data_IF_469930611384
#
_entry.id   IF_469930611384
#
_cell.length_a   1.000
_cell.length_b   1.000
_cell.length_c   1.000
_cell.angle_alpha   90.00
_cell.angle_beta   90.00
_cell.angle_gamma   90.00
#
_symmetry.space_group_name_H-M   'P 1'
#
loop_
_entity.id
_entity.type
_entity.pdbx_description
1 polymer ?
#
# COMPACT_ATOMS: atom_id res chain seq x y z
N UNK A 1 -3.70 -45.52 -11.28
CA UNK A 1 -2.26 -45.13 -10.14
C UNK A 1 -1.66 -44.06 -10.59
N UNK A 2 -1.13 -44.44 -11.22
CA UNK A 2 0.41 -43.74 -12.41
C UNK A 2 -0.61 -42.44 -13.20
N UNK A 3 -1.43 -42.92 -14.16
CA UNK A 3 -2.04 -41.75 -14.43
C UNK A 3 -2.39 -40.67 -14.04
N UNK A 4 -3.00 -40.68 -12.56
CA UNK A 4 -3.34 -39.74 -11.49
C UNK A 4 -2.18 -39.18 -10.68
N UNK A 5 -0.98 -39.44 -11.02
CA UNK A 5 -0.43 -38.97 -10.83
C UNK A 5 0.23 -38.16 -11.16
N UNK A 6 0.33 -38.29 -12.76
CA UNK A 6 0.89 -38.13 -13.70
C UNK A 6 0.13 -36.87 -13.85
N UNK A 7 -1.50 -36.61 -14.10
CA UNK A 7 -2.17 -35.54 -14.02
C UNK A 7 -1.96 -34.29 -12.61
N UNK A 8 -1.92 -35.35 -11.89
CA UNK A 8 -1.84 -33.83 -10.56
C UNK A 8 0.16 -33.16 -10.58
N UNK A 9 1.30 -33.82 -11.32
CA UNK A 9 1.85 -33.24 -11.57
C UNK A 9 2.10 -32.11 -12.56
N UNK A 10 1.59 -32.58 -13.63
CA UNK A 10 0.87 -31.14 -14.55
C UNK A 10 0.26 -29.93 -14.43
N UNK A 11 -0.89 -30.61 -13.15
CA UNK A 11 -1.63 -29.33 -12.63
C UNK A 11 -0.47 -28.00 -11.89
N UNK A 12 0.31 -28.93 -11.07
CA UNK A 12 1.18 -27.93 -10.21
C UNK A 12 2.31 -27.27 -11.40
N UNK A 13 2.52 -27.70 -12.29
CA UNK A 13 3.59 -26.98 -13.55
C UNK A 13 2.88 -25.57 -13.99
N UNK A 14 1.45 -25.60 -14.02
CA UNK A 14 1.10 -24.19 -14.56
C UNK A 14 0.47 -23.23 -13.11
N UNK A 15 1.15 -22.68 -12.10
CA UNK A 15 1.21 -22.30 -10.92
C UNK A 15 2.27 -21.43 -11.47
N UNK A 16 2.98 -21.30 -12.51
CA UNK A 16 3.69 -19.69 -12.62
C UNK A 16 3.09 -18.87 -12.63
N UNK A 17 2.77 -18.28 -11.73
CA UNK A 17 2.14 -17.01 -11.33
C UNK A 17 3.27 -15.62 -11.81
N UNK A 18 3.39 -15.40 -12.57
CA UNK A 18 3.77 -13.72 -13.12
C UNK A 18 3.68 -12.82 -11.94
N UNK A 19 4.57 -12.55 -11.19
CA UNK A 19 4.68 -11.35 -10.04
C UNK A 19 4.86 -10.49 -10.57
N UNK A 20 4.22 -9.08 -10.56
CA UNK A 20 4.77 -7.49 -11.33
C UNK A 20 6.30 -7.35 -10.25
N UNK A 21 7.27 -6.91 -10.87
CA UNK A 21 8.27 -6.53 -10.62
C UNK A 21 8.09 -4.76 -10.38
N UNK A 22 8.76 -4.02 -9.64
CA UNK A 22 8.83 -2.82 -9.67
C UNK A 22 9.84 -1.88 -10.67
N UNK A 23 10.87 -2.77 -11.42
CA UNK A 23 11.66 -2.30 -12.63
C UNK A 23 10.67 -2.47 -13.72
N UNK A 24 9.52 -3.23 -14.00
CA UNK A 24 8.57 -2.98 -15.07
C UNK A 24 7.95 -1.88 -15.51
N UNK A 25 8.28 -0.23 -14.27
CA UNK A 25 7.85 0.51 -14.91
C UNK A 25 8.44 2.30 -14.86
N UNK A 26 9.74 1.93 -15.06
CA UNK A 26 11.10 2.19 -15.42
C UNK A 26 10.90 3.13 -16.06
N UNK A 27 10.28 3.09 -17.53
CA UNK A 27 10.02 3.65 -18.39
C UNK A 27 8.42 4.18 -18.47
N UNK A 28 7.58 4.01 -17.05
CA UNK A 28 6.51 5.26 -17.76
C UNK A 28 6.66 6.44 -16.93
N UNK A 29 5.76 7.27 -17.46
CA UNK A 29 5.69 8.49 -16.65
C UNK A 29 4.39 8.86 -16.35
N UNK A 30 4.31 9.62 -15.59
CA UNK A 30 5.00 10.82 -15.38
C UNK A 30 5.56 9.91 -14.10
N UNK A 31 6.69 10.29 -13.67
CA UNK A 31 7.84 9.78 -12.25
C UNK A 31 6.95 9.91 -11.43
N UNK A 32 6.23 9.47 -10.16
CA UNK A 32 6.58 9.51 -9.00
C UNK A 32 7.55 9.85 -8.11
N UNK A 33 7.66 10.50 -7.17
CA UNK A 33 8.66 11.10 -5.95
C UNK A 33 7.29 11.81 -5.49
N UNK A 34 7.32 10.81 -4.26
CA UNK A 34 6.75 10.67 -3.03
C UNK A 34 6.99 11.62 -1.87
N UNK A 35 8.18 12.58 -1.92
CA UNK A 35 8.30 13.65 -1.12
C UNK A 35 7.66 14.74 -1.63
N UNK A 36 7.76 15.37 -3.06
CA UNK A 36 7.12 16.00 -4.14
C UNK A 36 5.28 16.10 -3.97
N UNK A 37 4.95 14.28 -4.10
CA UNK A 37 3.47 14.39 -4.15
C UNK A 37 2.87 14.54 -2.89
N UNK A 38 3.23 14.28 -2.01
CA UNK A 38 2.62 14.00 -0.75
C UNK A 38 2.99 15.65 0.26
N UNK A 39 4.01 16.14 -0.19
CA UNK A 39 4.15 17.36 0.40
C UNK A 39 3.29 18.56 0.23
N UNK A 40 2.66 18.82 1.18
CA UNK A 40 1.37 19.77 1.46
C UNK A 40 -0.28 18.95 1.90
N UNK A 41 -1.22 19.55 1.53
CA UNK A 41 -2.36 18.23 1.30
C UNK A 41 -3.00 17.73 0.72
N UNK A 42 -3.16 16.41 0.98
CA UNK A 42 -3.61 15.32 0.09
C UNK A 42 -4.80 14.74 0.97
N UNK A 43 -5.94 14.74 0.03
CA UNK A 43 -7.05 13.89 0.70
C UNK A 43 -7.30 12.23 -0.22
N UNK A 44 -7.71 11.60 0.37
CA UNK A 44 -8.12 10.28 -0.37
C UNK A 44 -9.33 9.53 0.38
N UNK A 45 -9.92 8.92 -1.17
CA UNK A 45 -11.04 8.07 -0.66
C UNK A 45 -11.25 6.62 -0.69
N UNK A 46 -10.99 5.78 0.82
CA UNK A 46 -10.59 4.48 0.27
C UNK A 46 -12.18 3.20 0.63
N UNK A 47 -11.33 2.21 0.36
CA UNK A 47 -12.29 0.91 0.57
C UNK A 47 -11.45 -0.55 1.74
N UNK A 48 -12.05 -1.31 2.51
CA UNK A 48 -11.49 -2.22 2.55
C UNK A 48 -12.46 -3.20 1.85
N UNK A 49 -12.09 -4.29 1.58
CA UNK A 49 -12.27 -5.69 1.23
C UNK A 49 -12.08 -6.95 1.39
N UNK A 50 -13.06 -8.07 1.87
CA UNK A 50 -12.76 -9.10 2.33
C UNK A 50 -12.34 -10.14 0.94
N UNK A 51 -11.71 -11.10 0.97
CA UNK A 51 -11.21 -12.09 -0.58
C UNK A 51 -12.04 -12.20 -1.47
N UNK A 52 -13.37 -12.14 -0.85
CA UNK A 52 -14.32 -12.23 -2.26
C UNK A 52 -14.80 -11.37 -2.35
N UNK A 53 -14.32 -9.92 -1.99
CA UNK A 53 -14.57 -8.87 -2.82
C UNK A 53 -15.92 -7.86 -2.32
N UNK A 54 -16.22 -8.50 -0.96
CA UNK A 54 -17.35 -7.69 -0.04
C UNK A 54 -16.36 -6.53 0.55
N UNK A 55 -17.32 -5.54 -0.09
CA UNK A 55 -16.53 -4.10 0.85
C UNK A 55 -16.86 -4.34 2.15
N UNK A 56 -16.31 -3.99 3.07
CA UNK A 56 -16.23 -4.29 4.67
C UNK A 56 -16.49 -2.60 5.46
N UNK A 57 -15.87 -2.17 4.69
CA UNK A 57 -15.61 -0.67 5.60
C UNK A 57 -15.25 0.94 3.85
N UNK A 58 -15.77 1.56 4.36
CA UNK A 58 -15.21 2.88 2.83
C UNK A 58 -14.91 4.36 4.65
N UNK A 59 -13.39 4.87 3.99
CA UNK A 59 -13.01 6.00 4.49
C UNK A 59 -12.85 7.42 4.09
N UNK A 60 -12.24 7.95 4.23
CA UNK A 60 -12.01 9.35 3.97
C UNK A 60 -11.04 9.39 4.63
N UNK A 61 -9.87 9.92 4.07
CA UNK A 61 -8.52 10.10 4.52
C UNK A 61 -7.78 11.47 4.19
N UNK A 62 -7.27 12.53 5.55
CA UNK A 62 -7.13 13.72 5.04
C UNK A 62 -4.99 13.79 5.62
N UNK A 63 -4.55 14.17 4.65
CA UNK A 63 -3.09 13.74 4.85
C UNK A 63 -2.29 15.24 4.72
N UNK A 64 -1.52 14.65 5.94
CA UNK A 64 -0.59 16.57 6.16
C UNK A 64 0.66 16.08 5.67
N UNK A 65 1.59 16.03 5.25
CA UNK A 65 2.76 15.81 4.86
C UNK A 65 3.93 17.10 4.89
N UNK A 66 4.95 16.64 5.68
CA UNK A 66 6.45 17.62 5.96
C UNK A 66 7.05 17.22 5.89
N UNK A 67 8.17 18.15 4.44
CA UNK A 67 9.65 17.39 4.25
C UNK A 67 10.75 18.67 5.09
N UNK A 68 11.26 17.80 5.96
CA UNK A 68 12.56 18.56 6.40
C UNK A 68 13.71 17.52 6.38
N UNK A 69 15.05 17.83 5.51
CA UNK A 69 15.86 16.67 5.23
C UNK A 69 15.20 15.69 4.15
N UNK A 70 15.85 14.45 4.52
CA UNK A 70 15.93 13.58 3.80
C UNK A 70 14.17 12.87 4.54
N UNK A 71 13.43 13.13 5.55
CA UNK A 71 12.40 12.53 6.49
C UNK A 71 11.19 13.21 5.47
N UNK A 72 10.45 12.66 4.99
CA UNK A 72 8.75 13.05 5.04
C UNK A 72 8.00 12.58 5.95
N UNK A 73 7.18 13.55 6.71
CA UNK A 73 6.38 13.20 7.85
C UNK A 73 4.96 13.45 7.34
N UNK A 74 3.73 12.29 7.73
CA UNK A 74 2.74 12.81 7.05
C UNK A 74 1.62 12.13 8.29
N UNK A 75 1.40 12.96 8.69
CA UNK A 75 -0.14 13.00 9.35
C UNK A 75 -1.57 12.56 8.79
N UNK A 76 -1.66 11.23 8.65
CA UNK A 76 -3.39 10.57 8.76
C UNK A 76 -4.21 10.53 9.22
N UNK A 77 -4.95 11.41 9.29
CA UNK A 77 -6.51 11.51 9.54
C UNK A 77 -7.39 10.64 8.95
N UNK A 78 -8.02 9.74 9.17
CA UNK A 78 -8.87 8.83 8.48
C UNK A 78 -10.35 9.12 9.53
N UNK A 79 -11.29 8.80 8.83
CA UNK A 79 -12.90 9.19 8.73
C UNK A 79 -13.37 7.65 7.99
N UNK A 80 -13.84 7.05 9.23
CA UNK A 80 -14.54 5.53 8.56
C UNK A 80 -15.83 5.81 8.56
N UNK A 81 -16.73 5.13 7.43
CA UNK A 81 -18.25 4.94 7.85
C UNK A 81 -19.29 4.91 8.53
N UNK A 82 -18.55 4.13 9.26
CA UNK A 82 -19.23 3.84 11.21
C UNK A 82 -18.62 4.78 12.27
N UNK A 83 -18.34 5.51 11.91
CA UNK A 83 -17.75 7.20 12.66
C UNK A 83 -16.64 6.87 13.22
N UNK A 84 -15.92 6.03 13.20
CA UNK A 84 -14.28 5.25 13.70
C UNK A 84 -13.60 6.70 13.01
N UNK A 85 -12.59 6.93 13.85
CA UNK A 85 -12.03 7.77 13.70
C UNK A 85 -10.34 7.05 13.57
N UNK A 86 -9.39 7.26 13.02
CA UNK A 86 -7.74 6.85 13.55
C UNK A 86 -6.83 8.47 12.94
N UNK A 87 -5.75 7.78 13.50
CA UNK A 87 -4.60 8.58 12.96
C UNK A 87 -3.27 7.98 13.07
N UNK A 88 -2.62 7.64 11.55
CA UNK A 88 -1.31 7.43 11.78
C UNK A 88 -0.35 8.46 11.24
N UNK A 89 1.03 8.50 12.03
CA UNK A 89 1.83 9.46 11.89
C UNK A 89 2.67 8.65 11.38
N UNK A 90 3.37 8.62 10.00
CA UNK A 90 4.43 8.40 9.08
C UNK A 90 5.84 8.92 9.22
N UNK A 91 7.02 8.18 9.46
CA UNK A 91 8.12 9.19 9.27
C UNK A 91 8.37 8.25 8.13
N UNK A 92 8.90 8.70 7.29
CA UNK A 92 9.37 8.16 5.69
C UNK A 92 11.05 8.66 5.33
N UNK A 93 12.24 7.88 5.48
CA UNK A 93 13.59 8.63 4.88
C UNK A 93 13.62 8.00 3.95
N UNK A 94 14.71 8.83 3.31
CA UNK A 94 14.86 8.72 2.28
C UNK A 94 16.46 7.32 2.35
N UNK A 95 17.04 6.11 2.07
CA UNK A 95 17.95 5.76 2.38
C UNK A 95 18.62 5.07 1.46
N UNK A 96 18.26 5.95 -0.04
CA UNK A 96 19.02 5.52 -1.23
C UNK A 96 18.37 6.00 -2.98
N UNK A 97 18.82 6.20 -3.70
CA UNK A 97 18.08 6.38 -5.10
C UNK A 97 16.95 5.34 -5.26
N UNK A 98 16.09 6.23 -5.14
CA UNK A 98 14.30 5.59 -5.11
C UNK A 98 14.37 4.68 -3.68
N UNK A 99 14.89 4.42 -3.21
CA UNK A 99 14.48 3.87 -1.63
C UNK A 99 14.40 4.35 -0.53
N UNK A 100 13.29 3.99 0.33
CA UNK A 100 13.20 4.50 1.48
C UNK A 100 12.53 3.57 2.76
N UNK A 101 12.87 4.12 3.41
CA UNK A 101 12.06 3.49 5.11
C UNK A 101 11.35 3.99 5.64
N UNK A 102 10.25 3.19 6.22
CA UNK A 102 9.45 4.06 7.08
C UNK A 102 8.95 3.67 8.41
N UNK A 103 8.79 4.38 9.50
CA UNK A 103 8.09 3.92 10.80
C UNK A 103 6.69 4.70 10.81
N UNK A 104 5.90 4.28 11.56
CA UNK A 104 4.44 4.49 12.43
C UNK A 104 3.97 3.93 13.75
N UNK A 105 3.37 4.40 14.54
CA UNK A 105 3.30 3.81 15.96
C UNK A 105 2.46 2.39 15.76
N UNK A 106 1.92 2.31 14.55
CA UNK A 106 1.24 0.71 14.69
C UNK A 106 1.79 -0.17 13.72
N UNK A 107 3.06 -0.11 13.54
CA UNK A 107 3.73 -0.53 12.20
C UNK A 107 4.77 -1.48 13.51
N UNK A 108 4.97 -2.69 12.80
CA UNK A 108 5.91 -3.64 13.37
C UNK A 108 6.99 -3.83 12.53
N UNK A 109 8.30 -3.02 13.23
CA UNK A 109 9.26 -2.85 12.62
C UNK A 109 9.67 -1.63 11.52
N UNK A 110 9.88 -1.70 10.28
CA UNK A 110 10.47 -0.64 9.49
C UNK A 110 9.71 -1.05 7.79
N UNK A 111 9.05 -0.08 7.84
CA UNK A 111 8.40 -0.28 6.08
C UNK A 111 9.56 0.30 5.01
N UNK A 112 9.21 -0.66 4.32
CA UNK A 112 10.56 -0.86 3.13
C UNK A 112 9.99 0.05 1.77
N UNK A 113 10.37 0.74 0.75
CA UNK A 113 9.97 1.62 -0.39
C UNK A 113 10.74 1.61 -1.19
N UNK A 114 10.18 1.41 -2.57
CA UNK A 114 10.67 1.27 -3.75
C UNK A 114 9.96 2.22 -4.73
N UNK A 115 11.09 3.19 -5.47
CA UNK A 115 9.90 4.07 -6.37
C UNK A 115 10.38 3.52 -8.23
N UNK A 116 9.77 3.63 -8.68
CA UNK A 116 10.10 3.47 -10.23
C UNK A 116 9.31 3.83 -11.14
N UNK A 117 9.50 4.73 -12.15
CA UNK A 117 8.24 5.92 -12.85
C UNK A 117 7.63 5.86 -12.32
N UNK A 118 6.44 6.00 -12.71
CA UNK A 118 4.79 6.06 -12.08
C UNK A 118 4.51 5.24 -10.85
N UNK A 119 5.28 4.45 -10.36
CA UNK A 119 5.00 3.43 -9.65
C UNK A 119 6.03 3.23 -8.11
N UNK A 120 4.98 3.53 -6.96
CA UNK A 120 5.52 3.21 -5.66
C UNK A 120 5.00 1.48 -4.87
N UNK A 121 6.39 1.21 -4.85
CA UNK A 121 5.97 -0.44 -3.86
C UNK A 121 6.51 -0.15 -2.45
N UNK A 122 5.20 -0.26 -1.44
CA UNK A 122 5.66 -0.27 -0.32
C UNK A 122 5.36 -1.20 0.78
N UNK A 123 6.01 -1.83 1.43
CA UNK A 123 5.80 -3.32 2.16
C UNK A 123 6.44 -2.44 3.62
N UNK A 124 5.27 -3.24 4.70
CA UNK A 124 5.59 -2.76 5.74
C UNK A 124 4.28 -3.97 6.57
N UNK A 125 4.31 -4.39 8.12
CA UNK A 125 3.57 -5.08 8.64
C UNK A 125 3.01 -4.29 9.98
N UNK A 126 1.67 -4.39 9.93
CA UNK A 126 1.04 -4.05 11.01
C UNK A 126 0.09 -4.41 11.73
N UNK A 127 -0.43 -4.12 13.35
CA UNK A 127 -1.15 -5.10 13.76
C UNK A 127 -3.02 -4.54 13.55
N UNK A 128 -3.59 -4.92 12.83
CA UNK A 128 -5.15 -5.22 12.51
C UNK A 128 -6.20 -5.17 13.86
N UNK A 129 -6.74 -4.39 14.20
CA UNK A 129 -7.74 -5.26 14.88
C UNK A 129 -9.03 -5.33 14.27
N UNK A 130 -9.78 -6.78 14.55
CA UNK A 130 -10.70 -7.07 13.82
C UNK A 130 -11.60 -8.41 14.66
N UNK A 131 -12.69 -8.36 14.74
CA UNK A 131 -13.64 -9.01 15.40
C UNK A 131 -12.84 -9.59 16.36
N UNK A 132 -12.54 -8.44 17.44
CA UNK A 132 -12.08 -8.44 18.72
C UNK A 132 -10.92 -9.33 19.03
N UNK A 133 -10.42 -9.26 17.78
CA UNK A 133 -8.47 -9.98 17.94
C UNK A 133 -7.83 -8.67 17.16
N UNK A 134 -6.64 -9.03 17.52
CA UNK A 134 -5.40 -8.15 16.84
C UNK A 134 -4.70 -9.53 15.83
N UNK A 135 -4.41 -8.88 14.70
CA UNK A 135 -3.98 -9.61 13.87
C UNK A 135 -2.50 -9.33 13.18
N UNK A 136 -1.37 -9.49 13.30
CA UNK A 136 -0.12 -8.95 12.52
C UNK A 136 -0.56 -9.51 11.10
N UNK A 137 -0.59 -8.33 10.24
CA UNK A 137 -0.46 -8.59 8.63
C UNK A 137 0.43 -7.89 8.02
N UNK A 138 1.19 -8.83 7.11
CA UNK A 138 2.09 -7.97 6.30
C UNK A 138 1.27 -7.30 4.57
N UNK A 139 1.61 -6.02 4.95
CA UNK A 139 0.88 -4.92 3.82
C UNK A 139 1.82 -4.52 2.32
N UNK A 140 1.05 -5.36 1.52
CA UNK A 140 1.70 -4.87 0.18
C UNK A 140 1.65 -3.94 -0.66
N UNK A 141 1.65 -2.57 -0.54
CA UNK A 141 0.86 -1.85 -1.16
C UNK A 141 1.58 -0.95 -2.16
N UNK A 142 0.73 -0.55 -3.53
CA UNK A 142 1.25 -0.44 -5.14
C UNK A 142 0.97 0.48 -5.33
N UNK A 143 1.26 2.00 -5.37
CA UNK A 143 0.93 3.53 -5.77
C UNK A 143 0.85 3.72 -7.12
N UNK A 144 0.14 4.20 -7.63
CA UNK A 144 0.29 4.50 -9.30
C UNK A 144 0.07 5.71 -9.67
N UNK A 145 0.77 6.91 -10.15
CA UNK A 145 0.14 8.09 -10.41
C UNK A 145 -0.32 8.23 -11.30
N UNK A 146 -1.80 8.64 -11.65
CA UNK A 146 -1.77 8.85 -12.76
C UNK A 146 -1.77 10.49 -14.16
N UNK A 147 -1.65 11.57 -12.99
CA UNK A 147 -1.46 12.80 -13.54
C UNK A 147 -0.59 13.54 -12.51
N UNK A 148 -0.18 14.60 -12.30
CA UNK A 148 0.25 15.57 -11.59
C UNK A 148 -0.40 16.03 -9.96
N UNK A 149 -2.16 14.90 -10.02
CA UNK A 149 -2.58 15.42 -9.02
C UNK A 149 -3.41 13.79 -8.40
N UNK A 150 -3.46 13.00 -8.89
CA UNK A 150 -4.40 11.87 -9.09
C UNK A 150 -3.22 10.73 -9.28
N UNK A 151 -3.87 9.88 -7.78
CA UNK A 151 -2.73 8.69 -7.74
C UNK A 151 -3.75 7.66 -6.33
N UNK A 152 -3.34 6.11 -7.67
CA UNK A 152 -4.23 5.26 -7.10
C UNK A 152 -3.67 4.48 -5.86
N UNK A 153 -3.80 3.64 -5.32
CA UNK A 153 -3.21 2.88 -4.40
C UNK A 153 -3.94 1.40 -4.32
N UNK A 154 -3.08 0.25 -4.49
CA UNK A 154 -3.88 -1.20 -4.04
C UNK A 154 -2.79 -1.68 -3.26
N UNK A 155 -3.83 -2.25 -2.19
CA UNK A 155 -2.72 -2.83 -0.85
C UNK A 155 -3.23 -4.66 -1.13
N UNK A 156 -2.66 -5.30 -0.39
CA UNK A 156 -2.98 -6.64 -0.17
C UNK A 156 -2.55 -6.82 0.73
N UNK A 157 -3.74 -7.43 1.57
CA UNK A 157 -3.24 -7.58 3.48
C UNK A 157 -3.20 -8.97 3.51
N UNK A 158 -1.89 -10.06 3.70
CA UNK A 158 -1.35 -11.01 3.76
C UNK A 158 -1.52 -11.73 5.20
N UNK A 159 -2.06 -12.82 5.07
CA UNK A 159 -1.38 -13.89 6.32
C UNK A 159 -1.10 -14.87 6.35
N UNK A 160 0.28 -15.61 6.59
CA UNK A 160 1.18 -16.26 6.14
C UNK A 160 1.14 -16.58 4.76
N UNK A 161 1.75 -15.73 3.93
CA UNK A 161 1.52 -15.61 2.60
C UNK A 161 0.54 -15.07 2.11
N UNK A 162 -1.35 -15.67 2.54
CA UNK A 162 -2.05 -15.72 1.71
C UNK A 162 -2.93 -14.10 1.89
N UNK A 163 -3.41 -13.55 0.81
CA UNK A 163 -4.12 -12.91 0.94
C UNK A 163 -5.58 -12.78 1.67
N UNK A 164 -6.00 -11.81 2.60
CA UNK A 164 -6.80 -11.72 3.22
C UNK A 164 -8.32 -10.82 3.80
N UNK A 165 -7.29 -10.16 2.48
CA UNK A 165 -8.21 -8.82 2.30
C UNK A 165 -7.18 -7.69 1.61
N UNK A 166 -7.99 -6.97 0.84
CA UNK A 166 -7.65 -5.54 -0.29
C UNK A 166 -7.72 -4.17 0.36
N UNK A 167 -7.23 -3.22 0.23
CA UNK A 167 -7.64 -1.67 0.41
C UNK A 167 -7.31 -1.40 -0.63
N UNK A 168 -7.96 -0.63 -1.40
CA UNK A 168 -8.08 0.45 -2.52
C UNK A 168 -8.04 2.18 -2.04
N UNK A 169 -7.59 3.20 -2.68
CA UNK A 169 -7.67 3.90 -1.90
C UNK A 169 -7.47 5.01 -3.77
N UNK A 170 -8.11 6.38 -3.50
CA UNK A 170 -7.35 7.07 -4.80
C UNK A 170 -6.91 8.50 -4.12
N UNK A 171 -6.28 8.73 -4.11
CA UNK A 171 -5.44 9.88 -3.65
C UNK A 171 -5.77 11.26 -4.60
N UNK A 172 -5.73 12.28 -3.86
CA UNK A 172 -5.87 14.34 -4.94
C UNK A 172 -5.06 15.06 -3.75
N UNK A 173 -4.32 14.88 -4.72
CA UNK A 173 -3.08 16.46 -4.28
C UNK A 173 -4.25 17.86 -4.21
N UNK A 174 -4.29 18.20 -2.94
CA UNK A 174 -4.73 20.09 -3.40
C UNK A 174 -3.92 20.89 -4.01
N UNK A 175 -4.29 21.47 -4.74
CA UNK A 175 -3.55 22.37 -5.01
C UNK A 175 -3.47 23.94 -4.01
N UNK A 176 -2.19 24.04 -4.24
CA UNK A 176 -2.02 25.25 -3.25
C UNK A 176 -1.96 26.41 -3.54
#
# INVERSE_FOLDING_TARGET
>A
MKRILTLGLALMMLLVGCSTDISDYRHQQPPLDIFHYFQGKTEAWGMVQDRSGKQLRRFHVEISGNVIGDTLTLNEHFVYDDGEKQQRVWHIRRVGTNRYEGTAGDIEGVASGVAEGNAFNWRYSMNVKANGSTWLLHFDDWMYLQDDIHLFNKTEMKKFGITVGQVTLFFTRKEQ
#
